data_IF_168801938921
#
_entry.id   IF_168801938921
#
_cell.length_a   1.000
_cell.length_b   1.000
_cell.length_c   1.000
_cell.angle_alpha   90.00
_cell.angle_beta   90.00
_cell.angle_gamma   90.00
#
_symmetry.space_group_name_H-M   'P 1'
#
loop_
_entity.id
_entity.type
_entity.pdbx_description
1 polymer ?
#
# COMPACT_ATOMS: atom_id res chain seq x y z
N UNK A 1 1.72 -16.12 -7.68
CA UNK A 1 2.85 -17.24 -6.83
C UNK A 1 2.82 -18.47 -6.87
N UNK A 2 1.54 -18.72 -6.01
CA UNK A 2 0.78 -20.35 -5.28
C UNK A 2 -0.08 -20.96 -7.14
N UNK A 3 -0.28 -19.96 -8.27
CA UNK A 3 -1.17 -20.51 -9.52
C UNK A 3 0.05 -20.81 -10.05
N UNK A 4 1.13 -20.25 -9.92
CA UNK A 4 2.21 -20.38 -11.03
C UNK A 4 3.60 -21.78 -10.36
N UNK A 5 2.83 -22.45 -9.44
CA UNK A 5 3.05 -23.65 -8.57
C UNK A 5 4.24 -23.05 -8.10
N UNK A 6 4.91 -22.38 -8.11
CA UNK A 6 5.99 -22.24 -6.93
C UNK A 6 5.61 -21.94 -5.54
N UNK A 7 6.08 -22.69 -4.60
CA UNK A 7 5.98 -23.01 -3.12
C UNK A 7 6.22 -21.33 -2.87
N UNK A 8 5.22 -21.13 -1.94
CA UNK A 8 5.34 -19.60 -0.82
C UNK A 8 5.59 -20.34 0.24
N UNK A 9 7.22 -19.78 1.02
CA UNK A 9 7.72 -20.23 2.17
C UNK A 9 7.03 -19.26 3.04
N UNK A 10 6.61 -19.60 4.25
CA UNK A 10 6.47 -18.87 5.22
C UNK A 10 7.82 -18.30 6.01
N UNK A 11 7.98 -17.02 6.69
CA UNK A 11 9.41 -16.47 7.36
C UNK A 11 9.76 -17.26 7.93
N UNK A 12 9.48 -18.18 8.25
CA UNK A 12 10.23 -19.54 9.46
C UNK A 12 10.79 -20.51 8.49
N UNK A 13 9.97 -20.95 7.38
CA UNK A 13 10.43 -21.78 6.39
C UNK A 13 11.76 -21.46 5.56
N UNK A 14 11.52 -20.17 5.37
CA UNK A 14 12.37 -19.48 4.66
C UNK A 14 13.59 -19.51 5.35
N UNK A 15 13.78 -18.83 6.54
CA UNK A 15 14.70 -18.98 7.37
C UNK A 15 15.57 -20.36 7.47
N UNK A 16 14.51 -20.75 7.57
CA UNK A 16 15.57 -22.50 8.27
C UNK A 16 16.03 -22.99 7.29
N UNK A 17 15.63 -22.31 5.61
CA UNK A 17 16.40 -23.23 4.06
C UNK A 17 17.30 -22.29 4.49
N UNK A 18 17.33 -20.65 4.64
CA UNK A 18 18.61 -20.14 4.04
C UNK A 18 19.80 -20.64 5.53
N UNK A 19 19.34 -21.28 6.63
CA UNK A 19 20.10 -21.67 7.31
C UNK A 19 20.53 -22.70 6.93
N UNK A 20 19.89 -23.74 6.68
CA UNK A 20 20.82 -25.12 6.06
C UNK A 20 21.59 -24.52 4.41
N UNK A 21 21.29 -23.91 4.01
CA UNK A 21 22.41 -23.49 3.50
C UNK A 21 23.92 -23.37 3.24
N UNK A 22 23.89 -22.39 4.67
CA UNK A 22 24.87 -21.91 5.28
C UNK A 22 25.22 -20.29 5.30
N UNK A 23 23.81 -19.76 5.06
CA UNK A 23 24.10 -18.38 5.29
C UNK A 23 23.68 -17.65 6.87
N UNK A 24 24.77 -17.30 7.04
CA UNK A 24 25.16 -16.64 8.27
C UNK A 24 24.84 -15.60 8.91
N UNK A 25 24.33 -14.29 7.73
CA UNK A 25 24.17 -12.98 7.80
C UNK A 25 23.05 -12.74 6.94
N UNK A 26 22.18 -12.51 7.39
CA UNK A 26 20.61 -12.25 6.86
C UNK A 26 20.04 -10.83 7.15
N UNK A 27 19.81 -10.84 5.79
CA UNK A 27 18.72 -9.46 5.66
C UNK A 27 17.11 -9.74 5.31
N UNK A 28 16.23 -8.91 6.13
CA UNK A 28 14.99 -9.25 5.72
C UNK A 28 14.75 -8.23 4.93
N UNK A 29 14.31 -7.79 3.93
CA UNK A 29 13.03 -6.68 3.73
C UNK A 29 11.83 -6.91 3.56
N UNK A 30 11.48 -5.73 4.24
CA UNK A 30 9.64 -5.62 4.35
C UNK A 30 9.27 -5.08 3.27
N UNK A 31 7.90 -5.48 2.29
CA UNK A 31 7.22 -4.65 1.41
C UNK A 31 5.98 -4.28 1.86
N UNK A 32 6.17 -4.12 2.78
CA UNK A 32 5.07 -3.48 3.41
C UNK A 32 5.02 -2.16 3.90
N UNK A 33 4.04 -1.32 3.15
CA UNK A 33 4.31 0.39 3.10
C UNK A 33 4.02 1.02 4.22
N UNK A 34 3.65 0.83 5.24
CA UNK A 34 2.92 1.26 6.64
C UNK A 34 3.42 0.18 7.39
N UNK A 35 4.21 0.74 8.95
CA UNK A 35 4.25 0.01 10.47
C UNK A 35 2.85 -0.53 11.30
N UNK A 36 2.45 -1.56 10.63
CA UNK A 36 1.18 -2.18 10.62
C UNK A 36 1.34 -3.72 11.37
N UNK A 37 -0.20 -4.13 11.67
CA UNK A 37 0.34 -5.33 12.62
C UNK A 37 0.82 -6.58 11.66
N UNK A 38 1.08 -6.13 10.19
CA UNK A 38 1.46 -7.72 9.87
C UNK A 38 3.04 -7.33 9.58
N UNK A 39 3.92 -6.18 9.59
CA UNK A 39 5.03 -5.62 9.74
C UNK A 39 5.17 -6.37 11.33
N UNK A 40 4.78 -6.23 11.74
CA UNK A 40 5.02 -6.44 13.55
C UNK A 40 4.89 -7.64 13.69
N UNK A 41 4.14 -9.04 12.86
CA UNK A 41 4.02 -10.35 12.91
C UNK A 41 5.57 -10.42 11.87
N UNK A 42 5.60 -9.92 11.08
CA UNK A 42 7.33 -10.51 10.30
C UNK A 42 7.95 -10.36 11.48
N UNK A 43 8.42 -9.29 12.36
CA UNK A 43 9.64 -8.60 13.55
C UNK A 43 9.28 -10.24 14.21
N UNK A 44 8.31 -10.13 15.05
CA UNK A 44 7.58 -11.64 15.75
C UNK A 44 7.94 -12.53 15.42
N UNK A 45 7.55 -13.08 14.30
CA UNK A 45 8.58 -13.92 13.72
C UNK A 45 10.19 -14.59 13.32
N UNK A 46 10.45 -13.42 12.91
CA UNK A 46 11.98 -13.54 13.09
C UNK A 46 12.64 -13.30 14.22
N UNK A 47 12.39 -12.77 15.24
CA UNK A 47 12.43 -12.94 16.88
C UNK A 47 12.33 -14.49 17.08
N UNK A 48 11.07 -14.87 16.96
CA UNK A 48 10.85 -16.27 17.61
C UNK A 48 11.95 -16.97 16.80
N UNK A 49 12.36 -17.17 15.99
CA UNK A 49 12.96 -17.71 14.70
C UNK A 49 14.18 -17.75 15.55
N UNK A 50 15.35 -16.83 15.56
CA UNK A 50 16.45 -16.51 16.24
C UNK A 50 16.46 -16.94 17.72
N UNK A 51 15.14 -16.91 18.63
CA UNK A 51 15.41 -17.36 20.15
C UNK A 51 15.35 -18.69 20.05
N UNK A 52 14.94 -19.62 19.53
CA UNK A 52 14.55 -20.83 19.15
C UNK A 52 15.43 -21.28 18.70
N UNK A 53 16.54 -20.56 17.67
CA UNK A 53 17.83 -21.30 16.92
C UNK A 53 18.64 -20.13 16.97
N UNK A 54 19.26 -20.21 18.48
CA UNK A 54 20.65 -19.51 18.64
C UNK A 54 21.78 -19.19 17.98
N UNK A 55 22.14 -18.60 18.13
CA UNK A 55 23.86 -18.80 16.83
C UNK A 55 23.81 -19.66 15.45
N UNK A 56 22.91 -19.54 14.89
CA UNK A 56 22.65 -20.19 13.85
C UNK A 56 23.18 -18.99 12.81
N UNK A 57 22.50 -17.58 13.00
CA UNK A 57 22.69 -16.47 11.79
C UNK A 57 23.97 -15.50 13.20
N UNK A 58 24.76 -15.61 12.69
CA UNK A 58 25.58 -14.30 13.16
C UNK A 58 24.74 -12.97 13.58
N UNK A 59 24.15 -12.12 12.23
CA UNK A 59 23.47 -11.42 12.23
C UNK A 59 22.47 -11.37 11.37
N UNK A 60 21.26 -10.90 12.19
CA UNK A 60 19.88 -10.66 11.04
C UNK A 60 19.18 -9.40 11.36
N UNK A 61 19.19 -8.78 10.70
CA UNK A 61 18.53 -7.24 9.98
C UNK A 61 17.28 -7.16 9.11
N UNK A 62 16.20 -6.51 10.07
CA UNK A 62 14.90 -6.51 9.36
C UNK A 62 14.70 -5.38 8.87
N UNK A 63 14.51 -4.58 7.29
CA UNK A 63 14.46 -3.46 6.96
C UNK A 63 12.90 -2.85 7.39
N UNK A 64 12.73 -1.64 7.71
CA UNK A 64 11.57 -0.91 7.54
C UNK A 64 10.69 -1.17 6.93
N UNK A 65 9.12 -0.72 7.04
CA UNK A 65 8.24 -0.61 5.75
C UNK A 65 8.53 0.88 5.49
N UNK A 66 8.40 0.89 3.74
CA UNK A 66 8.52 2.08 3.61
C UNK A 66 7.97 3.44 4.25
N UNK A 67 7.20 3.73 4.94
CA UNK A 67 6.44 4.90 5.75
C UNK A 67 6.82 4.82 7.16
N UNK A 68 8.07 5.00 7.27
CA UNK A 68 8.39 5.28 8.67
C UNK A 68 9.01 6.54 9.23
N UNK A 69 9.21 7.75 8.78
CA UNK A 69 10.03 8.76 8.70
C UNK A 69 9.13 9.76 7.97
N UNK A 70 8.91 11.14 8.44
CA UNK A 70 8.81 12.58 7.51
C UNK A 70 9.43 12.03 6.05
N UNK A 71 11.10 12.00 6.49
CA UNK A 71 11.87 11.82 5.18
C UNK A 71 11.17 10.63 3.83
N UNK A 72 10.83 9.96 4.21
CA UNK A 72 10.46 8.57 3.65
C UNK A 72 8.84 9.27 2.87
N UNK A 73 8.36 9.88 4.08
CA UNK A 73 6.88 10.40 3.29
C UNK A 73 6.84 11.54 2.18
N UNK A 74 7.82 12.61 2.21
CA UNK A 74 8.09 13.16 1.27
C UNK A 74 8.84 12.95 0.42
N UNK A 75 9.81 12.00 0.10
CA UNK A 75 10.18 11.11 -1.16
C UNK A 75 8.88 10.33 -1.86
N UNK A 76 7.92 9.43 -1.35
CA UNK A 76 6.88 8.73 -1.45
C UNK A 76 6.26 9.57 -2.43
N UNK A 77 5.45 11.04 -1.57
CA UNK A 77 4.74 11.90 -2.15
C UNK A 77 5.75 12.23 -3.77
N UNK A 78 6.15 13.00 -3.24
CA UNK A 78 7.03 13.10 -4.79
C UNK A 78 7.45 11.96 -5.43
N UNK A 79 7.87 11.09 -5.18
CA UNK A 79 7.80 9.87 -6.69
C UNK A 79 6.58 9.75 -7.24
N UNK A 80 5.21 9.68 -6.39
CA UNK A 80 4.38 9.10 -6.89
C UNK A 80 3.59 9.65 -7.56
N UNK A 81 4.01 11.29 -7.05
CA UNK A 81 2.92 12.26 -7.89
C UNK A 81 3.82 12.11 -9.48
N UNK A 82 5.43 12.08 -9.02
CA UNK A 82 5.95 12.15 -10.68
C UNK A 82 5.62 10.93 -11.77
N UNK A 83 4.76 9.96 -10.95
CA UNK A 83 4.33 8.27 -11.79
C UNK A 83 2.92 8.89 -12.25
N UNK A 84 2.47 10.07 -12.07
CA UNK A 84 0.53 9.94 -12.22
C UNK A 84 0.78 9.89 -13.56
N UNK A 85 -0.29 9.69 -14.05
CA UNK A 85 -1.22 9.50 -15.91
C UNK A 85 -0.06 10.67 -16.34
N UNK A 86 0.35 10.41 -17.41
CA UNK A 86 0.55 11.78 -18.24
C UNK A 86 -0.38 12.37 -19.04
N UNK A 87 -1.47 12.26 -19.11
CA UNK A 87 -2.90 12.36 -20.04
C UNK A 87 -3.57 13.08 -18.85
N UNK A 88 -3.10 13.08 -17.41
CA UNK A 88 -3.60 13.81 -16.85
C UNK A 88 -4.07 15.24 -17.05
N UNK A 89 -5.34 15.99 -17.15
CA UNK A 89 -5.16 17.84 -17.30
C UNK A 89 -5.61 18.16 -16.38
N UNK A 90 -5.04 19.72 -16.36
CA UNK A 90 -5.70 20.37 -15.24
C UNK A 90 -7.51 20.20 -14.38
N UNK A 91 -7.33 19.93 -13.37
CA UNK A 91 -8.84 19.43 -13.41
C UNK A 91 -8.96 18.32 -12.55
N UNK A 92 -8.33 17.54 -13.89
CA UNK A 92 -8.53 16.37 -13.09
C UNK A 92 -8.20 15.63 -11.85
N UNK A 93 -8.79 14.57 -10.85
CA UNK A 93 -8.51 14.31 -9.68
C UNK A 93 -7.91 12.58 -9.72
N UNK A 94 -7.22 12.33 -8.81
CA UNK A 94 -6.52 11.33 -8.51
C UNK A 94 -6.92 10.65 -7.42
N UNK A 95 -7.76 9.73 -7.05
CA UNK A 95 -7.73 8.95 -6.14
C UNK A 95 -6.25 7.67 -5.75
N UNK A 96 -5.59 7.69 -4.85
CA UNK A 96 -5.17 6.64 -4.86
C UNK A 96 -5.61 5.59 -3.62
N UNK A 97 -5.87 4.12 -4.46
CA UNK A 97 -5.88 3.02 -3.17
C UNK A 97 -4.89 2.86 -2.17
N UNK A 98 -4.98 2.41 -1.62
CA UNK A 98 -4.18 1.64 -0.54
C UNK A 98 -5.06 0.93 0.25
N UNK A 99 -4.54 -0.20 0.66
CA UNK A 99 -4.90 -1.53 1.56
C UNK A 99 -5.44 -0.79 3.05
N UNK A 100 -5.05 -0.13 3.66
CA UNK A 100 -5.58 0.45 4.93
C UNK A 100 -5.34 -0.60 6.38
N UNK A 101 -5.63 0.04 7.30
CA UNK A 101 -5.42 -0.83 8.74
C UNK A 101 -6.38 -0.49 9.52
N UNK A 102 -7.08 -1.34 9.78
CA UNK A 102 -8.25 -1.09 10.92
C UNK A 102 -8.18 -0.08 12.35
N UNK A 103 -6.87 0.43 12.85
CA UNK A 103 -6.32 0.65 13.74
C UNK A 103 -4.95 0.55 13.74
N UNK A 104 -4.25 1.42 14.72
CA UNK A 104 -2.85 1.86 14.90
C UNK A 104 -2.21 2.51 14.36
N UNK A 105 -0.59 2.35 14.65
CA UNK A 105 0.42 3.31 13.98
C UNK A 105 0.07 3.06 12.19
N UNK A 106 -0.22 1.80 11.88
CA UNK A 106 -0.56 1.60 10.33
C UNK A 106 -1.82 2.86 9.90
N UNK A 107 -2.76 2.92 10.34
CA UNK A 107 -3.84 3.95 10.00
C UNK A 107 -3.66 4.91 10.34
N UNK A 108 -2.56 5.43 11.49
CA UNK A 108 -2.33 6.90 11.69
C UNK A 108 -1.16 7.57 10.69
N UNK A 109 -0.33 6.21 10.17
CA UNK A 109 0.83 6.59 8.95
C UNK A 109 -0.21 6.97 7.80
N UNK A 110 -0.73 5.81 7.06
CA UNK A 110 -1.75 6.32 6.07
C UNK A 110 -2.81 7.93 5.98
N UNK A 111 -3.50 8.24 7.38
CA UNK A 111 -3.83 9.46 7.26
C UNK A 111 -2.89 10.70 7.05
N UNK A 112 -2.10 10.56 7.64
CA UNK A 112 -0.75 11.35 7.87
C UNK A 112 -0.26 11.48 6.14
N UNK A 113 -0.06 10.38 5.50
CA UNK A 113 0.14 10.47 3.79
C UNK A 113 -0.93 10.71 3.01
N UNK A 114 -1.98 10.96 3.34
CA UNK A 114 -3.18 11.02 2.48
C UNK A 114 -3.28 12.83 2.11
N UNK A 115 -3.14 13.04 4.01
CA UNK A 115 -2.89 14.89 3.67
C UNK A 115 -1.49 15.38 3.22
N UNK A 116 -0.41 14.34 2.92
CA UNK A 116 0.47 15.14 2.65
C UNK A 116 0.24 14.95 1.04
N UNK A 117 -0.47 14.02 0.71
CA UNK A 117 -0.50 13.96 -0.85
C UNK A 117 -1.40 15.50 -1.27
N UNK A 118 -2.50 15.39 -0.19
CA UNK A 118 -3.76 16.69 -0.49
C UNK A 118 -2.80 18.10 -0.49
N UNK A 119 -1.76 17.86 0.19
CA UNK A 119 -1.21 19.65 0.87
C UNK A 119 -0.05 19.67 -0.97
N UNK A 120 0.45 18.72 -1.05
CA UNK A 120 1.09 18.56 -2.53
C UNK A 120 0.72 18.91 -3.77
N UNK A 121 -0.70 18.23 -3.90
CA UNK A 121 -1.40 18.48 -5.23
C UNK A 121 -2.80 18.08 -4.56
N UNK A 122 -4.12 19.47 -4.53
CA UNK A 122 -5.41 19.10 -3.69
C UNK A 122 -6.11 18.75 -4.60
N UNK A 123 -5.96 17.93 -5.96
CA UNK A 123 -6.49 17.32 -6.62
C UNK A 123 -6.01 15.43 -6.48
N UNK A 124 -5.37 15.31 -5.56
CA UNK A 124 -5.03 13.96 -5.17
C UNK A 124 -5.30 13.77 -3.34
N UNK A 125 -6.08 12.64 -3.82
CA UNK A 125 -6.75 11.44 -2.51
C UNK A 125 -6.15 10.34 -2.52
N UNK A 126 -5.49 10.13 -1.63
CA UNK A 126 -5.45 8.71 -1.36
C UNK A 126 -6.86 8.12 -0.07
N UNK A 127 -7.33 7.04 -0.19
CA UNK A 127 -7.88 6.21 0.19
C UNK A 127 -7.76 5.18 0.49
N UNK A 128 -8.39 4.06 1.94
CA UNK A 128 -8.14 2.97 1.88
C UNK A 128 -8.99 2.26 1.78
N UNK A 129 -9.13 0.81 1.78
CA UNK A 129 -9.92 -0.31 1.57
C UNK A 129 -10.72 -0.52 2.84
N UNK A 130 -9.54 -0.18 4.19
CA UNK A 130 -10.04 -1.00 5.66
C UNK A 130 -9.67 0.87 6.47
N UNK A 131 -9.77 1.33 7.86
CA UNK A 131 -9.32 2.33 8.52
C UNK A 131 -10.33 3.50 8.17
N UNK A 132 -9.92 4.52 8.74
CA UNK A 132 -10.57 5.86 8.94
C UNK A 132 -10.29 6.58 7.75
N UNK A 133 -9.43 5.89 7.23
CA UNK A 133 -9.44 7.40 5.67
C UNK A 133 -10.36 6.32 4.54
N UNK A 134 -11.24 6.32 4.75
CA UNK A 134 -11.97 5.40 3.37
C UNK A 134 -12.48 6.25 2.57
N UNK A 135 -12.74 5.01 1.46
CA UNK A 135 -13.10 6.17 0.29
C UNK A 135 -14.52 6.51 0.58
N UNK A 136 -15.12 5.80 1.51
CA UNK A 136 -16.34 7.12 1.84
C UNK A 136 -16.55 8.35 2.30
N UNK A 137 -15.67 8.58 3.30
CA UNK A 137 -14.87 9.73 3.49
C UNK A 137 -14.66 10.81 2.02
N UNK A 138 -13.35 10.44 1.04
CA UNK A 138 -13.00 10.69 0.12
C UNK A 138 -14.02 11.18 -0.74
N UNK A 139 -14.92 10.27 -1.44
CA UNK A 139 -16.05 10.24 -2.20
C UNK A 139 -16.68 11.71 -2.20
N UNK A 140 -17.13 12.19 -0.95
CA UNK A 140 -18.25 13.29 -1.11
C UNK A 140 -17.05 14.79 -1.01
N UNK A 141 -15.88 14.70 -1.00
CA UNK A 141 -15.11 15.55 -1.15
C UNK A 141 -14.35 15.70 -2.80
N UNK A 142 -14.25 14.55 -3.45
CA UNK A 142 -13.99 14.50 -4.75
C UNK A 142 -15.31 15.20 -5.18
N UNK A 143 -17.04 14.83 -5.38
CA UNK A 143 -18.01 15.61 -5.57
C UNK A 143 -17.51 17.18 -5.56
N UNK A 144 -17.99 17.65 -4.51
CA UNK A 144 -17.32 18.86 -4.13
C UNK A 144 -16.04 19.70 -4.79
N UNK A 145 -15.03 19.18 -5.09
CA UNK A 145 -13.94 19.14 -5.71
C UNK A 145 -14.67 19.80 -7.43
N UNK A 146 -15.23 19.20 -8.25
CA UNK A 146 -15.91 19.65 -9.35
C UNK A 146 -15.51 18.99 -10.15
N UNK A 147 -14.70 17.94 -10.05
CA UNK A 147 -13.68 17.07 -10.91
C UNK A 147 -14.68 16.41 -11.72
N UNK A 148 -14.20 16.04 -13.03
CA UNK A 148 -14.93 15.73 -13.95
C UNK A 148 -14.69 14.21 -14.46
N UNK A 149 -13.45 14.31 -14.87
CA UNK A 149 -12.54 12.96 -14.55
C UNK A 149 -11.75 12.70 -13.79
N UNK A 150 -11.82 11.00 -13.22
CA UNK A 150 -11.07 10.75 -12.13
C UNK A 150 -9.93 9.54 -12.35
N UNK A 151 -8.78 9.21 -12.14
CA UNK A 151 -8.07 8.80 -12.08
C UNK A 151 -7.93 8.10 -10.92
N UNK A 152 -7.53 6.46 -11.11
CA UNK A 152 -7.78 5.42 -10.02
C UNK A 152 -6.74 4.74 -9.91
N UNK A 153 -5.77 4.97 -9.24
CA UNK A 153 -4.00 4.38 -9.16
C UNK A 153 -4.41 3.28 -7.98
N UNK A 154 -3.61 2.26 -8.00
CA UNK A 154 -3.23 1.68 -6.91
C UNK A 154 -2.08 2.51 -5.77
N UNK A 155 -2.36 2.16 -4.81
CA UNK A 155 -1.12 2.47 -4.13
C UNK A 155 -0.72 1.94 -2.33
N UNK A 156 -0.05 0.60 -3.75
CA UNK A 156 0.31 -1.01 -3.41
C UNK A 156 1.21 -1.40 -3.67
N UNK A 157 1.98 -2.31 -3.02
CA UNK A 157 3.61 -2.89 -3.31
C UNK A 157 2.87 -3.84 -5.00
N UNK A 158 1.83 -4.61 -4.71
CA UNK A 158 1.23 -5.44 -5.74
C UNK A 158 0.04 -4.99 -6.42
N UNK A 159 -0.34 -4.79 -7.45
CA UNK A 159 -2.02 -4.43 -7.61
C UNK A 159 -2.27 -6.04 -7.84
N UNK A 160 -3.29 -5.88 -6.82
CA UNK A 160 -4.04 -7.54 -6.60
C UNK A 160 -5.45 -7.60 -6.53
N UNK A 161 -5.80 -8.30 -6.46
CA UNK A 161 -7.70 -8.59 -5.95
C UNK A 161 -8.02 -6.65 -5.93
N UNK A 162 -7.91 -6.62 -4.69
CA UNK A 162 -8.05 -5.18 -4.68
C UNK A 162 -8.19 -4.16 -5.35
N UNK A 163 -7.11 -4.27 -6.49
CA UNK A 163 -7.11 -3.40 -7.36
C UNK A 163 -8.06 -3.20 -8.80
N UNK A 164 -8.60 -4.81 -8.85
CA UNK A 164 -9.00 -5.12 -9.90
C UNK A 164 -10.42 -5.22 -9.66
N UNK A 165 -10.92 -5.45 -8.47
CA UNK A 165 -12.26 -5.81 -7.82
C UNK A 165 -12.55 -4.40 -7.34
N UNK A 166 -12.13 -4.20 -6.21
CA UNK A 166 -12.51 -2.86 -5.21
C UNK A 166 -12.27 -1.66 -5.98
N UNK A 167 -10.98 -1.51 -7.08
CA UNK A 167 -10.46 -0.28 -7.12
C UNK A 167 -11.81 0.21 -8.97
N UNK A 168 -11.63 -0.98 -9.72
CA UNK A 168 -11.52 -0.70 -11.10
C UNK A 168 -12.46 -1.93 -11.29
N UNK A 169 -13.06 -2.98 -10.80
CA UNK A 169 -13.98 -4.17 -11.13
C UNK A 169 -15.60 -3.46 -11.63
N UNK A 170 -16.54 -4.60 -11.89
CA UNK A 170 -17.92 -4.17 -12.27
C UNK A 170 -18.63 -4.07 -11.28
N UNK A 171 -18.62 -4.58 -10.54
CA UNK A 171 -19.23 -4.22 -9.09
C UNK A 171 -20.52 -2.90 -8.99
N UNK A 172 -21.37 -2.86 -8.25
CA UNK A 172 -21.80 -1.77 -8.09
C UNK A 172 -20.80 -0.90 -6.92
N UNK A 173 -20.22 -1.66 -5.65
CA UNK A 173 -19.04 -1.45 -4.50
C UNK A 173 -18.12 -0.89 -5.08
N UNK A 174 -17.87 -1.46 -6.42
CA UNK A 174 -16.20 -0.83 -6.83
C UNK A 174 -16.23 0.52 -6.97
N UNK A 175 -15.31 1.21 -6.28
CA UNK A 175 -14.44 2.63 -6.30
C UNK A 175 -15.10 3.97 -7.68
N UNK A 176 -14.62 2.57 -8.77
CA UNK A 176 -14.84 2.73 -10.54
C UNK A 176 -16.38 3.21 -10.35
N UNK A 177 -17.28 2.05 -10.01
CA UNK A 177 -19.10 2.11 -10.29
C UNK A 177 -19.57 3.81 -9.58
N UNK A 178 -19.17 3.14 -8.48
CA UNK A 178 -19.90 4.65 -7.31
C UNK A 178 -18.90 6.05 -7.54
N UNK A 179 -17.90 6.06 -8.18
CA UNK A 179 -17.65 7.46 -9.32
C UNK A 179 -18.00 8.09 -10.14
N UNK A 180 -18.83 6.25 -11.30
CA UNK A 180 -19.72 6.63 -12.21
C UNK A 180 -21.16 7.43 -11.81
N UNK A 181 -21.60 6.57 -10.77
CA UNK A 181 -22.95 7.04 -10.16
C UNK A 181 -22.85 8.13 -9.54
N UNK A 182 -21.44 9.57 -9.28
CA UNK A 182 -21.37 10.33 -8.59
C UNK A 182 -21.63 11.28 -9.93
N UNK A 183 -21.48 11.01 -11.11
CA UNK A 183 -21.76 11.33 -11.99
C UNK A 183 -20.35 12.43 -12.95
N UNK A 184 -19.27 11.61 -12.52
CA UNK A 184 -17.63 11.53 -12.97
C UNK A 184 -17.21 10.41 -13.32
N UNK A 185 -16.08 10.36 -14.85
CA UNK A 185 -16.11 9.84 -15.37
C UNK A 185 -14.31 8.71 -14.60
N UNK A 186 -14.79 7.81 -14.28
CA UNK A 186 -13.10 7.05 -13.80
C UNK A 186 -12.67 6.43 -15.30
N UNK A 187 -11.23 6.70 -14.36
CA UNK A 187 -10.06 6.44 -15.22
C UNK A 187 -8.97 5.88 -14.79
N UNK A 188 -9.07 3.97 -14.71
CA UNK A 188 -8.85 3.36 -14.38
C UNK A 188 -6.70 3.63 -14.44
N UNK A 189 -5.82 3.47 -13.83
CA UNK A 189 -4.41 3.27 -14.09
C UNK A 189 -4.34 2.41 -13.12
N UNK A 190 -4.19 0.99 -13.55
CA UNK A 190 -3.87 0.00 -12.39
C UNK A 190 -2.19 -0.75 -12.84
N UNK A 191 -2.04 -0.24 -13.39
CA UNK A 191 -0.21 -0.48 -13.69
C UNK A 191 1.04 0.12 -12.36
N UNK A 192 1.08 -0.15 -11.56
CA UNK A 192 1.37 0.26 -10.25
C UNK A 192 2.98 0.21 -10.92
#
# INVERSE_FOLDING_TARGET
LAKEGKPVLSVNAAMNELAAQGVTDLKIQSLHIAPAEEYNQLERMVVKNITKNPGVFKTVKVGYPLLVSEKDLDAVVKVVLASLPKDRKPGDAVVLMGHGNDRGPGDLTLAATAAAFHKADPHVWLATVEGSNSFDNVLPKLKASGAKRVWLQPFMIVAGDHANNDLAGPEEDSWASRIKAAGMTPMPNLKG
#
